data_IF_879617403837
#
_entry.id   IF_879617403837
#
_cell.length_a   1.000
_cell.length_b   1.000
_cell.length_c   1.000
_cell.angle_alpha   90.00
_cell.angle_beta   90.00
_cell.angle_gamma   90.00
#
_symmetry.space_group_name_H-M   'P 1'
#
loop_
_entity.id
_entity.type
_entity.pdbx_description
1 polymer ?
#
# COMPACT_ATOMS: atom_id res chain seq x y z
N UNK A 1 3.95 7.37 -19.53
CA UNK A 1 4.65 7.60 -18.62
C UNK A 1 3.94 6.08 -17.62
N UNK A 2 4.40 4.97 -17.66
CA UNK A 2 3.90 4.13 -16.93
C UNK A 2 4.18 4.12 -15.86
N UNK A 3 4.30 4.22 -14.75
CA UNK A 3 4.75 4.00 -13.68
C UNK A 3 4.86 2.84 -12.73
N UNK A 4 6.01 2.47 -13.35
CA UNK A 4 5.87 0.99 -12.37
C UNK A 4 5.90 0.98 -11.10
N UNK A 5 4.72 0.24 -10.85
CA UNK A 5 4.01 -0.57 -9.35
C UNK A 5 5.16 -0.82 -8.68
N UNK A 6 5.66 -0.08 -7.76
CA UNK A 6 6.95 -0.55 -6.50
C UNK A 6 6.52 -2.33 -6.03
N UNK A 7 7.44 -3.34 -6.30
CA UNK A 7 6.97 -4.13 -5.82
C UNK A 7 7.19 -3.98 -4.62
N UNK A 8 6.13 -4.86 -4.02
CA UNK A 8 6.35 -5.02 -2.20
C UNK A 8 7.05 -5.33 -1.65
N UNK A 9 8.13 -6.67 -2.48
CA UNK A 9 9.14 -7.01 -1.46
C UNK A 9 10.54 -6.25 -1.53
N UNK A 10 10.88 -5.10 -2.59
CA UNK A 10 11.84 -4.10 -2.48
C UNK A 10 11.95 -3.09 -1.87
N UNK A 11 10.07 -2.42 -1.79
CA UNK A 11 9.88 -1.32 -1.46
C UNK A 11 7.93 -0.75 -0.35
N UNK A 12 8.11 -1.83 0.15
CA UNK A 12 6.59 -2.66 0.99
C UNK A 12 6.09 -1.11 1.30
N UNK A 13 6.37 -0.10 1.62
CA UNK A 13 5.81 1.28 1.49
C UNK A 13 5.16 1.88 0.37
N UNK A 14 6.15 2.06 -0.67
CA UNK A 14 5.81 2.67 -1.80
C UNK A 14 4.65 1.79 -2.24
N UNK A 15 4.97 0.86 -2.07
CA UNK A 15 3.70 -0.49 -3.21
C UNK A 15 2.55 -0.12 -2.30
N UNK A 16 2.31 -0.20 -1.08
CA UNK A 16 0.88 0.54 -0.32
C UNK A 16 0.39 1.81 -0.78
N UNK A 17 1.48 2.58 -0.55
CA UNK A 17 1.26 4.01 -1.11
C UNK A 17 0.30 4.04 -2.40
N UNK A 18 1.05 3.54 -3.79
CA UNK A 18 0.50 3.36 -4.43
C UNK A 18 -0.81 3.08 -4.86
N UNK A 19 -0.84 1.30 -4.15
CA UNK A 19 -2.47 0.87 -3.89
C UNK A 19 -3.33 1.87 -3.48
N UNK A 20 -3.07 2.73 -2.36
CA UNK A 20 -3.79 3.70 -2.00
C UNK A 20 -4.23 4.62 -2.90
N UNK A 21 -3.43 5.50 -3.74
CA UNK A 21 -3.76 6.29 -4.33
C UNK A 21 -4.54 5.36 -5.91
N UNK A 22 -4.26 3.92 -6.10
CA UNK A 22 -5.37 3.55 -7.41
C UNK A 22 -6.69 3.36 -6.59
N UNK A 23 -6.76 3.02 -5.24
CA UNK A 23 -8.00 2.86 -4.95
C UNK A 23 -9.15 4.19 -4.76
N UNK A 24 -7.87 5.54 -4.66
CA UNK A 24 -8.78 6.66 -4.43
C UNK A 24 -9.03 7.03 -5.91
N UNK A 25 -7.92 6.86 -6.87
CA UNK A 25 -8.73 6.91 -8.66
C UNK A 25 -9.69 6.35 -9.11
N UNK A 26 -9.95 5.09 -8.65
CA UNK A 26 -10.76 4.30 -8.83
C UNK A 26 -11.96 4.03 -8.27
N UNK A 27 -12.04 5.11 -7.53
CA UNK A 27 -13.17 6.07 -6.73
C UNK A 27 -13.99 4.72 -5.48
N UNK A 28 -13.04 4.13 -5.08
CA UNK A 28 -12.94 3.12 -3.84
C UNK A 28 -12.85 3.53 -2.63
N UNK A 29 -12.18 4.86 -2.37
CA UNK A 29 -11.83 5.55 -1.56
C UNK A 29 -12.02 7.40 -1.84
N UNK A 30 -12.82 7.49 -0.92
CA UNK A 30 -13.45 9.36 -1.49
C UNK A 30 -12.40 10.31 -0.06
N UNK A 31 -11.69 11.12 -0.56
CA UNK A 31 -10.58 11.46 -0.16
C UNK A 31 -11.10 12.93 0.72
N UNK A 32 -12.66 13.17 0.20
CA UNK A 32 -13.37 14.36 0.19
C UNK A 32 -14.80 14.16 1.78
N UNK A 33 -14.77 12.51 1.96
CA UNK A 33 -15.80 12.42 2.97
C UNK A 33 -15.19 12.30 3.63
N UNK A 34 -14.94 13.48 5.05
CA UNK A 34 -14.85 13.69 6.09
C UNK A 34 -13.92 13.25 7.18
N UNK A 35 -13.18 12.27 6.89
CA UNK A 35 -12.46 11.70 7.68
C UNK A 35 -11.33 10.95 7.12
N UNK A 36 -10.29 11.18 7.07
CA UNK A 36 -8.69 10.70 6.24
C UNK A 36 -8.52 9.22 6.93
N UNK A 37 -9.09 8.78 8.30
CA UNK A 37 -8.62 8.00 9.20
C UNK A 37 -8.71 6.39 8.47
N UNK A 38 -9.93 6.58 7.79
CA UNK A 38 -9.72 5.69 6.92
C UNK A 38 -8.85 5.16 5.97
N UNK A 39 -8.36 5.66 5.24
CA UNK A 39 -7.37 5.92 4.09
C UNK A 39 -5.74 5.39 4.81
N UNK A 40 -5.83 6.38 6.02
CA UNK A 40 -4.54 5.88 7.10
C UNK A 40 -4.42 4.32 7.17
N UNK A 41 -5.66 4.27 7.54
CA UNK A 41 -5.67 2.39 8.17
C UNK A 41 -5.54 1.64 7.10
N UNK A 42 -6.29 1.95 5.77
CA UNK A 42 -5.74 0.76 5.00
C UNK A 42 -4.12 0.70 3.83
N UNK A 43 -3.54 2.28 4.16
CA UNK A 43 -2.34 1.98 4.00
C UNK A 43 -1.69 1.22 5.37
N UNK A 44 -1.98 1.58 6.33
CA UNK A 44 -1.22 0.81 7.52
C UNK A 44 -1.58 -0.71 7.06
N UNK A 45 -2.48 -1.02 7.29
CA UNK A 45 -2.60 -2.47 6.65
C UNK A 45 -1.81 -3.38 5.00
N UNK A 46 -1.84 -2.22 4.56
CA UNK A 46 -1.37 -2.94 3.36
C UNK A 46 0.23 -3.22 3.81
N UNK A 47 1.08 -1.53 4.34
CA UNK A 47 2.08 -1.81 4.82
C UNK A 47 2.78 -3.15 5.82
N UNK A 48 1.75 -3.43 6.65
CA UNK A 48 2.24 -4.17 7.42
C UNK A 48 2.23 -5.67 7.13
N UNK A 49 1.39 -5.90 5.53
CA UNK A 49 0.89 -6.91 5.05
C UNK A 49 2.03 -7.24 4.48
N UNK A 50 2.71 -6.33 3.39
CA UNK A 50 3.60 -6.14 2.48
C UNK A 50 4.95 -6.12 3.60
N UNK A 51 5.37 -5.95 4.55
CA UNK A 51 6.80 -5.49 5.29
C UNK A 51 6.78 -7.14 6.27
N UNK A 52 5.75 -7.97 6.30
CA UNK A 52 5.37 -9.39 6.92
C UNK A 52 5.69 -10.03 5.36
N UNK A 53 5.50 -10.15 4.75
CA UNK A 53 5.78 -11.06 3.49
C UNK A 53 7.66 -11.13 3.18
N UNK A 54 8.26 -10.04 3.46
CA UNK A 54 9.61 -9.64 2.73
C UNK A 54 10.08 -10.09 4.06
N UNK A 55 9.69 -9.89 5.25
CA UNK A 55 10.55 -10.70 6.29
C UNK A 55 10.34 -12.35 6.58
N UNK A 56 9.70 -12.63 5.78
CA UNK A 56 9.47 -14.27 5.51
C UNK A 56 10.64 -14.75 4.25
N UNK A 57 10.28 -13.96 3.28
CA UNK A 57 11.22 -14.18 2.65
C UNK A 57 12.80 -14.29 2.55
N UNK A 58 13.30 -13.42 3.58
CA UNK A 58 14.28 -13.33 4.78
C UNK A 58 14.87 -14.26 5.25
N UNK A 59 13.77 -14.77 5.65
CA UNK A 59 14.06 -15.96 7.09
C UNK A 59 13.95 -17.60 6.36
N UNK A 60 14.03 -17.95 4.92
CA UNK A 60 13.83 -18.88 4.20
C UNK A 60 15.17 -18.62 3.23
N UNK A 61 15.99 -17.39 3.28
CA UNK A 61 17.72 -17.16 2.33
C UNK A 61 18.98 -17.41 3.55
#
# INVERSE_FOLDING_TARGET
MSHEIAHPASSPKQAALQLVIELVRAGKLSPLHGDASNMISIYEQFKAHFEADKQKDSAIS
#
